data_IF_129968731327
#
_entry.id   IF_129968731327
#
_cell.length_a   1.000
_cell.length_b   1.000
_cell.length_c   1.000
_cell.angle_alpha   90.00
_cell.angle_beta   90.00
_cell.angle_gamma   90.00
#
_symmetry.space_group_name_H-M   'P 1'
#
loop_
_entity.id
_entity.type
_entity.pdbx_description
1 polymer ?
#
# COMPACT_ATOMS: atom_id res chain seq x y z
N UNK A 1 29.21 28.51 30.68
CA UNK A 1 27.47 28.63 30.10
C UNK A 1 27.22 29.86 28.90
N UNK A 2 26.94 29.26 27.86
CA UNK A 2 27.03 30.09 26.61
C UNK A 2 25.53 29.75 26.29
N UNK A 3 24.46 30.68 26.55
CA UNK A 3 23.49 29.96 25.84
C UNK A 3 23.17 30.38 23.67
N UNK A 4 22.93 29.54 23.32
CA UNK A 4 22.51 29.76 21.93
C UNK A 4 21.30 30.92 22.16
N UNK A 5 21.38 32.18 20.88
CA UNK A 5 21.05 33.33 20.48
C UNK A 5 19.72 32.15 19.81
N UNK A 6 18.40 33.37 20.18
CA UNK A 6 17.06 32.40 19.52
C UNK A 6 17.23 32.36 17.67
N UNK A 7 16.62 31.83 17.45
CA UNK A 7 16.35 31.93 15.87
C UNK A 7 15.48 33.11 15.62
N UNK A 8 15.62 33.43 14.53
CA UNK A 8 14.94 34.35 13.99
C UNK A 8 13.38 34.70 13.35
N UNK A 9 12.63 35.17 13.75
CA UNK A 9 11.43 34.43 12.89
C UNK A 9 10.87 34.45 11.95
N UNK A 10 9.92 33.67 11.55
CA UNK A 10 9.83 32.57 10.51
C UNK A 10 8.86 33.87 9.37
N UNK A 11 9.25 34.11 8.10
CA UNK A 11 8.35 34.71 7.36
C UNK A 11 7.00 33.82 6.80
N UNK A 12 5.93 34.34 6.68
CA UNK A 12 4.55 34.29 5.95
C UNK A 12 5.09 33.12 4.87
N UNK A 13 3.95 31.81 4.83
CA UNK A 13 3.94 31.64 3.05
C UNK A 13 3.38 32.67 2.43
N UNK A 14 3.47 32.72 1.15
CA UNK A 14 2.37 33.08 -0.44
C UNK A 14 1.11 32.17 0.48
N UNK A 15 0.18 33.08 0.20
CA UNK A 15 -1.24 32.43 -0.66
C UNK A 15 -1.01 31.54 -1.66
N UNK A 16 -1.22 29.98 -1.94
CA UNK A 16 -0.47 29.20 -2.88
C UNK A 16 0.04 27.56 -2.27
N UNK A 17 0.87 28.27 -1.29
CA UNK A 17 1.72 27.09 -0.63
C UNK A 17 0.74 26.43 0.21
N UNK A 18 0.59 25.28 0.02
CA UNK A 18 -0.06 24.31 1.23
C UNK A 18 1.14 23.53 1.89
N UNK A 19 1.22 23.65 3.26
CA UNK A 19 2.36 22.76 3.82
C UNK A 19 2.08 21.42 4.26
N UNK A 20 2.67 20.92 3.00
CA UNK A 20 2.65 19.05 2.86
C UNK A 20 3.10 18.55 4.40
N UNK A 21 2.69 18.51 5.45
CA UNK A 21 3.39 18.00 6.52
C UNK A 21 3.78 16.28 5.65
N UNK A 22 4.90 15.67 6.11
CA UNK A 22 5.05 14.32 5.61
C UNK A 22 4.29 12.98 6.55
N UNK A 23 3.36 13.37 7.03
CA UNK A 23 2.55 13.01 7.56
C UNK A 23 1.09 12.58 6.99
N UNK A 24 1.11 13.86 5.87
CA UNK A 24 -0.34 13.64 5.24
C UNK A 24 0.23 12.91 3.37
N UNK A 25 1.39 13.02 3.54
CA UNK A 25 1.58 12.30 2.14
C UNK A 25 2.06 10.19 1.96
N UNK A 26 2.47 10.23 3.57
CA UNK A 26 2.16 8.61 3.77
C UNK A 26 0.95 8.44 3.76
N UNK A 27 -0.16 9.38 4.41
CA UNK A 27 -1.68 9.36 4.33
C UNK A 27 -2.43 9.46 2.72
N UNK A 28 -1.89 10.03 1.85
CA UNK A 28 -1.87 10.12 -0.02
C UNK A 28 -1.93 8.40 -0.06
N UNK A 29 -1.39 7.81 0.59
CA UNK A 29 -0.84 5.82 0.39
C UNK A 29 -0.27 5.89 -0.16
N UNK A 30 0.56 4.96 -0.59
CA UNK A 30 -0.22 3.47 -0.77
C UNK A 30 -1.49 4.06 -1.81
N UNK A 31 -0.87 4.79 -2.78
CA UNK A 31 -1.60 5.57 -3.17
C UNK A 31 -2.88 5.14 -4.39
N UNK A 32 -3.69 4.97 -4.32
CA UNK A 32 -5.07 4.33 -4.48
C UNK A 32 -4.99 2.81 -4.70
N UNK A 33 -4.12 2.25 -3.59
CA UNK A 33 -4.38 0.96 -2.91
C UNK A 33 -5.57 1.36 -1.58
N UNK A 34 -6.23 0.38 -1.65
CA UNK A 34 -7.53 0.66 -1.00
C UNK A 34 -7.39 0.24 0.59
N UNK A 35 -7.55 0.59 2.03
CA UNK A 35 -6.89 0.66 3.31
C UNK A 35 -7.28 -0.92 3.51
N UNK A 36 -8.21 -1.70 3.35
CA UNK A 36 -8.51 -3.01 3.81
C UNK A 36 -7.35 -3.98 3.09
N UNK A 37 -7.10 -3.76 1.66
CA UNK A 37 -6.08 -4.44 1.15
C UNK A 37 -4.51 -4.08 1.07
N UNK A 38 -4.65 -2.21 1.72
CA UNK A 38 -3.52 -2.60 2.36
C UNK A 38 -2.41 -3.37 3.77
N UNK A 39 -3.57 -3.64 4.54
CA UNK A 39 -4.13 -4.02 5.53
C UNK A 39 -3.00 -5.79 5.76
N UNK A 40 -3.80 -6.07 4.20
CA UNK A 40 -3.42 -7.66 3.77
C UNK A 40 -2.19 -7.73 3.80
N UNK A 41 -1.59 -6.87 2.77
CA UNK A 41 -0.13 -6.93 2.71
C UNK A 41 0.81 -6.71 3.35
N UNK A 42 0.28 -5.64 4.22
CA UNK A 42 1.25 -5.56 5.37
C UNK A 42 1.00 -7.20 6.47
N UNK A 43 0.19 -7.36 6.60
CA UNK A 43 0.02 -8.39 7.51
C UNK A 43 0.87 -9.84 6.56
N UNK A 44 0.13 -9.94 5.54
CA UNK A 44 1.01 -11.04 4.89
C UNK A 44 2.94 -11.31 4.77
N UNK A 45 3.57 -9.89 4.70
CA UNK A 45 4.60 -10.04 5.04
C UNK A 45 5.15 -9.97 6.56
N UNK A 46 4.30 -9.05 7.16
CA UNK A 46 4.59 -9.69 8.50
C UNK A 46 4.77 -11.03 9.34
N UNK A 47 3.37 -12.23 8.42
CA UNK A 47 3.19 -13.33 8.79
C UNK A 47 4.28 -14.61 8.46
N UNK A 48 4.51 -14.15 7.26
CA UNK A 48 5.56 -14.72 6.22
C UNK A 48 7.49 -14.26 7.45
N UNK A 49 7.54 -13.21 7.69
CA UNK A 49 8.33 -12.57 8.34
C UNK A 49 8.69 -13.52 9.71
N UNK A 50 7.77 -14.25 10.71
CA UNK A 50 7.68 -15.32 10.98
C UNK A 50 7.34 -16.73 11.07
N UNK A 51 6.83 -16.92 9.65
CA UNK A 51 7.05 -18.49 9.37
C UNK A 51 7.85 -18.60 8.65
N UNK A 52 8.45 -17.83 7.41
CA UNK A 52 9.32 -18.27 6.91
C UNK A 52 10.36 -16.84 6.40
N UNK A 53 11.21 -16.32 7.68
CA UNK A 53 12.32 -15.20 7.90
C UNK A 53 13.26 -15.30 6.55
N UNK A 54 13.47 -16.58 5.90
CA UNK A 54 14.23 -16.68 4.96
C UNK A 54 13.34 -15.98 3.73
N UNK A 55 12.59 -15.82 3.26
CA UNK A 55 11.41 -15.63 2.65
C UNK A 55 11.73 -14.01 2.02
N UNK A 56 11.77 -13.14 2.65
CA UNK A 56 11.81 -12.04 3.12
C UNK A 56 11.52 -10.97 1.88
N UNK A 57 10.09 -11.34 1.62
CA UNK A 57 8.64 -11.02 0.83
C UNK A 57 8.34 -9.55 1.27
N UNK A 58 8.82 -8.28 0.75
CA UNK A 58 8.37 -7.04 0.74
C UNK A 58 6.91 -6.67 0.68
N UNK A 59 5.83 -6.10 1.55
CA UNK A 59 4.84 -5.78 0.96
C UNK A 59 4.25 -5.25 -0.19
N UNK A 60 5.01 -4.48 -0.45
CA UNK A 60 5.22 -3.41 -1.72
C UNK A 60 5.32 -4.60 -3.21
N UNK A 61 5.91 -5.87 -2.82
CA UNK A 61 6.05 -6.83 -3.75
C UNK A 61 4.51 -6.98 -3.92
N UNK A 62 4.45 -7.59 -3.28
CA UNK A 62 2.87 -7.89 -3.12
C UNK A 62 1.80 -6.70 -3.60
N UNK A 63 1.78 -5.86 -3.36
CA UNK A 63 0.28 -4.45 -3.70
C UNK A 63 1.07 -4.23 -5.46
N UNK A 64 1.99 -4.56 -5.60
CA UNK A 64 2.44 -4.70 -7.10
C UNK A 64 1.71 -5.49 -8.00
N UNK A 65 2.18 -7.29 -7.66
CA UNK A 65 1.00 -8.17 -8.07
C UNK A 65 -0.04 -8.17 -7.49
N UNK A 66 -0.53 -7.81 -6.85
CA UNK A 66 -2.15 -7.28 -6.71
C UNK A 66 -2.62 -6.21 -7.65
N UNK A 67 -2.09 -5.17 -7.66
CA UNK A 67 -2.30 -4.48 -8.90
C UNK A 67 -2.37 -4.80 -10.22
N UNK A 68 -1.32 -5.49 -11.18
CA UNK A 68 -1.36 -6.28 -12.09
C UNK A 68 -3.02 -7.59 -12.04
N UNK A 69 -2.47 -8.09 -11.68
CA UNK A 69 -3.39 -9.57 -11.04
C UNK A 69 -5.14 -9.23 -10.96
N UNK A 70 -5.44 -8.07 -10.23
CA UNK A 70 -6.89 -8.02 -9.32
C UNK A 70 -7.50 -6.54 -9.96
N UNK A 71 -6.40 -5.64 -10.14
CA UNK A 71 -6.69 -4.31 -9.68
C UNK A 71 -7.03 -3.83 -8.57
N UNK A 72 -6.12 -4.25 -7.53
CA UNK A 72 -6.01 -4.29 -6.24
C UNK A 72 -7.90 -4.32 -5.66
N UNK A 73 -8.19 -5.66 -5.76
CA UNK A 73 -9.43 -6.41 -5.69
C UNK A 73 -10.36 -5.45 -6.10
N UNK A 74 -10.38 -5.36 -7.63
CA UNK A 74 -11.14 -3.98 -8.28
C UNK A 74 -11.56 -3.29 -7.55
N UNK A 75 -10.22 -2.49 -7.06
CA UNK A 75 -10.55 -1.00 -6.35
C UNK A 75 -11.06 -1.27 -4.64
N UNK A 76 -11.06 -2.34 -4.24
CA UNK A 76 -11.45 -2.64 -2.94
C UNK A 76 -12.79 -2.94 -2.65
N UNK A 77 -13.31 -3.85 -3.77
CA UNK A 77 -14.37 -4.51 -3.61
C UNK A 77 -14.50 -5.61 -2.73
N UNK A 78 -14.20 -5.88 -1.73
CA UNK A 78 -14.16 -6.81 -0.49
C UNK A 78 -15.34 -6.84 0.58
N UNK A 79 -15.95 -7.74 1.53
CA UNK A 79 -16.85 -8.13 2.53
C UNK A 79 -15.75 -7.57 4.04
N UNK A 80 -16.62 -7.41 4.88
CA UNK A 80 -15.79 -7.18 6.10
C UNK A 80 -14.76 -8.36 6.36
N UNK A 81 -14.67 -9.42 5.86
CA UNK A 81 -13.18 -10.45 6.11
C UNK A 81 -12.59 -10.27 5.32
N UNK A 82 -12.39 -9.13 4.27
CA UNK A 82 -11.56 -9.55 3.18
C UNK A 82 -11.69 -10.15 2.50
N UNK A 83 -12.86 -10.89 1.91
CA UNK A 83 -12.87 -11.38 0.41
C UNK A 83 -13.77 -10.60 -0.47
N UNK A 84 -13.18 -11.13 -1.40
CA UNK A 84 -13.88 -10.59 -2.63
C UNK A 84 -15.05 -10.26 -3.19
N UNK A 85 -16.17 -9.28 -3.47
CA UNK A 85 -17.45 -9.20 -3.92
C UNK A 85 -17.46 -10.10 -5.32
N UNK A 86 -16.85 -10.25 -5.77
CA UNK A 86 -16.93 -10.73 -7.56
C UNK A 86 -15.89 -11.58 -7.35
N UNK A 87 -15.78 -12.82 -7.46
CA UNK A 87 -14.64 -13.59 -7.75
C UNK A 87 -13.39 -13.28 -8.72
N UNK A 88 -12.11 -13.65 -8.18
CA UNK A 88 -10.84 -13.13 -9.30
C UNK A 88 -10.63 -13.98 -9.67
N UNK A 89 -10.91 -14.86 -10.53
CA UNK A 89 -10.25 -16.16 -11.77
C UNK A 89 -9.78 -15.71 -12.90
N UNK A 90 -8.61 -17.01 -13.03
CA UNK A 90 -7.87 -16.64 -14.56
C UNK A 90 -8.62 -17.12 -15.56
N UNK A 91 -7.76 -17.86 -16.70
CA UNK A 91 -8.54 -18.46 -17.64
C UNK A 91 -8.28 -19.57 -17.26
N UNK A 92 -9.21 -20.73 -17.84
CA UNK A 92 -9.22 -21.85 -17.23
C UNK A 92 -8.10 -22.37 -17.99
N UNK A 93 -7.57 -23.67 -17.34
CA UNK A 93 -6.58 -24.16 -17.87
C UNK A 93 -6.42 -26.01 -17.86
N UNK A 94 -6.62 -26.05 -19.47
CA UNK A 94 -6.80 -27.16 -19.83
C UNK A 94 -5.89 -28.37 -20.27
N UNK A 95 -4.54 -27.92 -20.02
CA UNK A 95 -3.45 -28.86 -20.32
C UNK A 95 -2.86 -28.47 -22.00
N UNK A 96 -3.55 -27.57 -22.79
CA UNK A 96 -2.88 -27.37 -24.06
C UNK A 96 -2.42 -25.67 -24.02
N UNK A 97 -1.11 -25.27 -23.83
CA UNK A 97 -0.43 -24.48 -24.22
C UNK A 97 -0.76 -23.18 -22.85
N UNK A 98 -1.59 -22.25 -23.36
CA UNK A 98 -1.79 -21.36 -22.13
C UNK A 98 -3.21 -20.69 -22.22
N UNK A 99 -4.25 -21.94 -22.03
CA UNK A 99 -5.45 -21.85 -21.62
C UNK A 99 -6.51 -21.67 -23.17
N UNK A 100 -7.52 -21.64 -22.76
CA UNK A 100 -8.86 -22.08 -23.89
C UNK A 100 -9.05 -21.44 -24.66
#
# INVERSE_FOLDING_TARGET
LESPEPPAPLKPPRAGEEPSSPLLDRVRSEAGIPATVLAAYRNAERSLRRGDPGCRLPWQLLAAIGKVESGQAAGGRVDARGTTLTPILGPALDGVGFAL
#
